data_IF_527374653071
#
_entry.id   IF_527374653071
#
_cell.length_a   1.000
_cell.length_b   1.000
_cell.length_c   1.000
_cell.angle_alpha   90.00
_cell.angle_beta   90.00
_cell.angle_gamma   90.00
#
_symmetry.space_group_name_H-M   'P 1'
#
loop_
_entity.id
_entity.type
_entity.pdbx_description
1 polymer ?
#
# COMPACT_ATOMS: atom_id res chain seq x y z
N UNK A 1 -17.03 -4.81 -8.38
CA UNK A 1 -15.78 -5.60 -8.41
C UNK A 1 -14.37 -4.98 -8.21
N UNK A 2 -13.54 -5.18 -7.79
CA UNK A 2 -12.26 -4.81 -7.37
C UNK A 2 -11.56 -6.20 -8.60
N UNK A 3 -10.39 -5.27 -9.41
CA UNK A 3 -9.84 -6.29 -10.69
C UNK A 3 -9.03 -6.18 -9.93
N UNK A 4 -8.54 -8.06 -8.71
CA UNK A 4 -7.46 -7.98 -8.43
C UNK A 4 -5.75 -8.41 -8.93
N UNK A 5 -4.86 -8.47 -9.16
CA UNK A 5 -3.62 -8.22 -9.18
C UNK A 5 -2.31 -8.35 -8.26
N UNK A 6 -2.71 -8.47 -6.92
CA UNK A 6 -1.65 -8.80 -6.65
C UNK A 6 -2.49 -8.86 -4.94
N UNK A 7 -1.85 -9.01 -3.48
CA UNK A 7 -2.35 -9.08 -2.39
C UNK A 7 -0.91 -8.96 -1.37
N UNK A 8 -1.08 -8.03 -0.54
CA UNK A 8 0.22 -7.81 0.43
C UNK A 8 -0.49 -7.95 1.90
N UNK A 9 0.36 -8.18 3.40
CA UNK A 9 -0.12 -8.12 4.54
C UNK A 9 0.76 -9.08 5.49
N UNK A 10 0.32 -8.97 7.04
CA UNK A 10 1.28 -10.10 7.82
C UNK A 10 0.38 -10.67 8.67
N UNK A 11 -0.93 -10.74 8.39
CA UNK A 11 -1.80 -11.47 9.23
C UNK A 11 -2.45 -10.30 10.41
N UNK A 12 -1.87 -9.47 10.62
CA UNK A 12 -2.84 -8.04 11.09
C UNK A 12 -3.17 -6.75 10.13
N UNK A 13 -2.77 -7.13 9.39
CA UNK A 13 -3.41 -5.89 7.45
C UNK A 13 -3.21 -6.66 6.27
N UNK A 14 -3.94 -6.23 5.59
CA UNK A 14 -4.66 -6.95 4.24
C UNK A 14 -4.57 -6.02 3.31
N UNK A 15 -3.74 -5.83 2.31
CA UNK A 15 -3.91 -5.12 1.21
C UNK A 15 -4.32 -5.72 0.09
N UNK A 16 -5.03 -5.12 -0.98
CA UNK A 16 -5.03 -6.01 -2.20
C UNK A 16 -5.34 -4.57 -3.47
N UNK A 17 -4.54 -5.13 -4.24
CA UNK A 17 -3.74 -4.32 -5.56
C UNK A 17 -4.60 -4.54 -7.15
N UNK A 18 -5.02 -3.76 -7.69
CA UNK A 18 -5.41 -3.78 -9.17
C UNK A 18 -4.63 -3.86 -9.84
N UNK A 19 -4.73 -3.55 -10.73
CA UNK A 19 -3.92 -3.92 -12.06
C UNK A 19 -3.09 -2.96 -12.33
N UNK A 20 -3.37 -1.54 -11.99
CA UNK A 20 -2.57 -0.34 -12.03
C UNK A 20 -1.26 -0.10 -10.55
N UNK A 21 -1.80 -1.46 -10.05
CA UNK A 21 -0.75 -1.00 -8.57
C UNK A 21 -0.99 -0.12 -7.61
N UNK A 22 -2.74 0.27 -7.47
CA UNK A 22 -3.43 0.82 -6.30
C UNK A 22 -4.02 0.05 -5.47
N UNK A 23 -4.16 0.55 -4.40
CA UNK A 23 -4.10 -0.11 -3.14
C UNK A 23 -5.85 0.20 -3.28
N UNK A 24 -7.05 -1.19 -3.45
CA UNK A 24 -8.58 -0.99 -3.60
C UNK A 24 -9.12 -1.35 -1.90
N UNK A 25 -8.51 -1.92 -1.07
CA UNK A 25 -8.70 -2.45 0.25
C UNK A 25 -7.62 -2.51 0.54
N UNK A 26 -7.67 -1.70 2.13
CA UNK A 26 -6.78 -2.37 3.18
C UNK A 26 -7.66 -2.70 4.19
N UNK A 27 -7.47 -4.12 5.02
CA UNK A 27 -8.02 -3.89 6.55
C UNK A 27 -6.93 -4.30 7.47
N UNK A 28 -7.21 -3.61 8.69
CA UNK A 28 -6.72 -3.49 9.57
C UNK A 28 -7.38 -3.34 10.72
N UNK A 29 -7.26 -3.54 12.29
CA UNK A 29 -6.71 -4.80 12.52
C UNK A 29 -6.75 -6.28 12.16
N UNK A 30 -8.01 -6.51 11.89
CA UNK A 30 -8.40 -7.69 11.01
C UNK A 30 -8.20 -7.81 9.73
N UNK A 31 -8.22 -9.03 9.54
CA UNK A 31 -8.10 -9.67 7.87
C UNK A 31 -9.81 -9.38 6.96
N UNK A 32 -10.82 -9.59 7.62
CA UNK A 32 -11.75 -9.17 7.37
C UNK A 32 -12.91 -8.45 7.49
N UNK A 33 -12.40 -7.54 8.75
CA UNK A 33 -13.34 -6.41 8.65
C UNK A 33 -12.17 -5.16 9.44
N UNK A 34 -12.43 -3.93 9.42
CA UNK A 34 -13.13 -3.13 8.06
C UNK A 34 -12.21 -2.88 7.46
N UNK A 35 -12.26 -2.72 6.16
CA UNK A 35 -11.81 -1.70 4.74
C UNK A 35 -11.74 -0.02 5.11
N UNK A 36 -10.53 0.17 5.12
CA UNK A 36 -10.18 1.92 5.04
C UNK A 36 -10.07 2.73 4.09
N UNK A 37 -9.93 1.88 2.61
CA UNK A 37 -9.82 2.90 2.04
C UNK A 37 -10.32 2.76 0.66
N UNK A 38 -10.81 3.76 0.00
CA UNK A 38 -11.30 3.76 -0.91
C UNK A 38 -10.38 3.21 -2.36
N UNK A 39 -9.40 3.98 -2.35
CA UNK A 39 -8.41 4.12 -3.05
C UNK A 39 -7.06 4.88 -2.80
N UNK A 40 -5.79 3.98 -2.75
CA UNK A 40 -4.20 4.65 -2.59
C UNK A 40 -3.79 4.42 -3.78
N UNK A 41 -3.50 5.59 -5.00
CA UNK A 41 -2.78 5.90 -5.71
C UNK A 41 -1.31 6.34 -5.60
N UNK A 42 -0.42 5.79 -6.70
CA UNK A 42 1.00 6.60 -6.46
C UNK A 42 0.96 7.24 -8.35
N UNK A 43 1.73 8.09 -8.22
CA UNK A 43 1.91 8.99 -9.52
C UNK A 43 3.03 9.05 -9.80
N UNK A 44 3.85 9.13 -10.52
CA UNK A 44 5.05 9.82 -11.22
C UNK A 44 5.06 11.21 -12.05
N UNK A 45 5.72 12.26 -11.74
CA UNK A 45 6.06 13.61 -12.05
C UNK A 45 7.29 13.83 -13.23
N UNK A 46 7.40 14.67 -14.16
CA UNK A 46 8.76 14.65 -14.78
C UNK A 46 7.98 15.69 -16.09
N UNK A 47 8.91 17.12 -15.75
CA UNK A 47 9.29 17.78 -16.81
C UNK A 47 7.02 19.03 -16.80
N UNK A 48 7.11 18.81 -15.67
CA UNK A 48 5.06 19.18 -15.81
C UNK A 48 4.49 18.50 -16.22
N UNK A 49 4.97 17.04 -16.28
CA UNK A 49 3.80 16.15 -16.97
C UNK A 49 3.21 15.28 -15.67
N UNK A 50 2.10 14.89 -15.29
CA UNK A 50 1.65 14.54 -13.95
C UNK A 50 1.06 13.19 -14.57
N UNK A 51 1.30 12.23 -14.61
CA UNK A 51 0.49 10.76 -13.99
C UNK A 51 0.08 9.73 -13.34
N UNK A 52 -0.83 9.06 -13.18
CA UNK A 52 -0.72 8.23 -12.48
C UNK A 52 0.02 6.92 -12.74
N UNK A 53 0.34 6.13 -11.89
CA UNK A 53 1.23 4.85 -12.23
C UNK A 53 0.48 3.94 -12.73
N UNK A 54 0.05 3.55 -13.94
CA UNK A 54 -0.36 2.27 -14.36
C UNK A 54 -1.78 2.72 -15.48
N UNK A 55 -1.70 4.37 -15.79
CA UNK A 55 -2.50 4.69 -16.56
C UNK A 55 -1.79 5.58 -17.83
N UNK A 56 -2.06 4.83 -19.00
CA UNK A 56 -1.25 4.74 -20.25
C UNK A 56 0.25 4.09 -19.43
N UNK A 57 0.44 3.30 -18.63
CA UNK A 57 1.66 2.84 -18.33
C UNK A 57 1.65 1.07 -18.76
N UNK A 58 2.45 0.42 -19.23
CA UNK A 58 3.11 -0.54 -19.53
C UNK A 58 3.58 -1.22 -17.77
N UNK A 59 2.42 -2.51 -17.65
CA UNK A 59 3.10 -2.61 -15.95
C UNK A 59 3.23 -4.28 -16.13
N UNK A 60 3.95 -4.43 -15.19
CA UNK A 60 4.44 -6.16 -15.26
C UNK A 60 4.20 -6.02 -13.58
N UNK A 61 3.68 -6.91 -13.16
CA UNK A 61 3.80 -7.12 -11.01
C UNK A 61 4.04 -8.93 -11.61
N UNK A 62 4.78 -8.94 -9.91
CA UNK A 62 5.06 -10.30 -9.52
C UNK A 62 5.21 -10.36 -8.22
N UNK A 63 5.66 -11.84 -7.54
CA UNK A 63 6.36 -11.25 -6.37
C UNK A 63 7.36 -11.64 -6.59
N UNK A 64 8.34 -11.27 -5.04
CA UNK A 64 9.76 -11.56 -5.22
C UNK A 64 9.77 -13.38 -4.98
N UNK A 65 10.28 -13.75 -5.74
CA UNK A 65 10.32 -15.73 -5.28
C UNK A 65 11.27 -16.02 -3.88
N UNK A 66 9.83 -16.78 -3.48
CA UNK A 66 9.53 -17.40 -1.62
C UNK A 66 9.57 -15.98 -0.65
N UNK A 67 8.18 -15.05 -1.20
CA UNK A 67 7.80 -14.28 -0.47
C UNK A 67 6.34 -13.37 -0.74
N UNK A 68 5.91 -12.75 0.09
CA UNK A 68 4.87 -12.10 -0.20
C UNK A 68 5.12 -10.33 -0.22
N UNK A 69 6.30 -10.52 -0.96
CA UNK A 69 6.85 -8.96 -1.48
C UNK A 69 6.73 -8.66 -3.33
N UNK A 70 5.55 -7.77 -3.08
CA UNK A 70 4.98 -7.73 -4.79
C UNK A 70 6.12 -6.64 -5.27
N UNK A 71 6.89 -7.17 -6.32
CA UNK A 71 7.95 -6.33 -7.86
C UNK A 71 6.82 -6.04 -8.39
N UNK A 72 6.52 -4.34 -8.71
CA UNK A 72 5.45 -4.15 -9.69
C UNK A 72 6.62 -2.95 -10.22
N UNK A 73 6.97 -3.18 -11.79
CA UNK A 73 8.11 -2.52 -12.61
C UNK A 73 6.68 -1.74 -13.41
N UNK A 74 6.94 -0.15 -13.92
CA UNK A 74 6.17 0.46 -14.58
C UNK A 74 6.79 0.86 -15.61
N UNK A 75 6.59 1.03 -16.83
CA UNK A 75 7.11 1.80 -18.13
C UNK A 75 6.25 3.10 -18.56
N UNK A 76 6.67 4.27 -18.97
CA UNK A 76 6.57 5.21 -19.79
C UNK A 76 7.23 6.05 -20.42
N UNK A 77 7.06 6.67 -21.47
CA UNK A 77 7.66 7.58 -21.98
C UNK A 77 9.46 8.05 -21.57
N UNK A 78 10.15 6.25 -21.39
CA UNK A 78 11.49 6.21 -21.58
C UNK A 78 11.82 6.37 -19.64
N UNK A 79 10.91 6.28 -19.21
CA UNK A 79 10.85 6.15 -17.55
C UNK A 79 10.51 4.69 -17.18
N UNK A 80 11.39 3.73 -15.97
CA UNK A 80 11.04 2.95 -15.50
C UNK A 80 11.07 3.47 -13.89
N UNK A 81 9.90 2.56 -13.18
CA UNK A 81 9.11 3.07 -12.23
C UNK A 81 9.11 1.58 -11.87
N UNK A 82 9.91 1.30 -10.88
CA UNK A 82 10.01 0.02 -10.08
C UNK A 82 10.04 -0.21 -8.98
N UNK A 83 8.53 -0.77 -7.92
CA UNK A 83 7.84 -0.61 -6.89
C UNK A 83 8.22 -1.70 -5.88
N UNK A 84 8.60 -1.99 -4.54
CA UNK A 84 8.26 -3.05 -3.59
C UNK A 84 7.14 -2.43 -3.17
N UNK A 85 6.14 -3.77 -2.87
CA UNK A 85 5.31 -3.41 -1.96
C UNK A 85 4.73 -4.45 -1.37
N UNK A 86 4.75 -4.32 0.22
CA UNK A 86 5.27 -5.14 1.11
C UNK A 86 4.15 -4.71 3.09
N UNK A 87 4.15 -5.43 3.62
CA UNK A 87 3.79 -5.43 4.73
C UNK A 87 5.12 -5.64 5.46
N UNK A 88 5.22 -5.07 6.28
CA UNK A 88 6.58 -5.35 7.40
C UNK A 88 5.76 -6.37 8.79
N UNK A 89 6.69 -7.63 8.97
CA UNK A 89 6.30 -8.67 9.33
C UNK A 89 6.24 -8.54 11.13
N UNK A 90 5.02 -8.97 11.73
CA UNK A 90 4.79 -8.55 13.08
C UNK A 90 3.81 -7.32 13.53
N UNK A 91 4.66 -6.13 12.70
CA UNK A 91 4.08 -4.57 12.53
C UNK A 91 3.04 -4.24 11.52
N UNK A 92 2.16 -2.80 12.34
CA UNK A 92 1.22 -2.14 11.76
C UNK A 92 1.71 -1.78 10.77
N UNK A 93 2.36 -1.74 9.80
CA UNK A 93 3.27 -0.64 8.99
C UNK A 93 3.30 -2.07 7.68
N UNK A 94 2.80 -0.47 6.82
CA UNK A 94 2.85 -1.13 4.70
C UNK A 94 3.55 -0.41 4.57
N UNK A 95 4.54 -1.00 3.13
CA UNK A 95 5.54 -0.17 2.87
C UNK A 95 5.55 -0.42 1.09
N UNK A 96 5.90 1.11 0.83
CA UNK A 96 5.84 0.76 -1.04
C UNK A 96 7.25 1.79 -0.91
N UNK A 97 8.05 0.78 -1.83
CA UNK A 97 9.55 1.46 -1.70
C UNK A 97 9.64 1.63 -3.42
N UNK A 98 10.21 3.54 -3.83
CA UNK A 98 10.26 3.32 -5.27
C UNK A 98 11.72 3.25 -5.57
N UNK A 99 11.95 2.89 -7.07
CA UNK A 99 13.23 3.09 -7.27
C UNK A 99 13.26 3.50 -8.56
N UNK A 100 13.47 4.93 -9.11
CA UNK A 100 13.01 5.09 -10.26
C UNK A 100 14.46 5.68 -11.30
N UNK A 101 14.23 5.06 -12.78
CA UNK A 101 15.50 5.22 -13.57
C UNK A 101 15.21 5.59 -14.92
N UNK A 102 15.63 5.86 -15.93
CA UNK A 102 15.68 6.08 -17.16
C UNK A 102 15.20 7.47 -17.61
N UNK A 103 14.69 7.81 -18.50
CA UNK A 103 14.12 9.14 -18.99
C UNK A 103 15.53 9.59 -19.88
N UNK A 104 15.01 9.96 -21.36
CA UNK A 104 16.18 11.19 -21.71
C UNK A 104 16.32 12.91 -21.83
N UNK A 105 15.69 13.12 -20.66
CA UNK A 105 15.05 14.43 -20.20
C UNK A 105 15.82 15.08 -19.35
N UNK A 106 17.22 15.99 -19.60
CA UNK A 106 18.28 16.46 -19.07
C UNK A 106 17.53 17.60 -18.60
N UNK A 107 17.65 18.06 -17.45
CA UNK A 107 17.07 19.23 -16.93
C UNK A 107 15.61 19.53 -16.22
N UNK A 108 14.92 18.47 -16.16
CA UNK A 108 13.39 18.14 -15.66
C UNK A 108 13.82 17.81 -14.33
N UNK A 109 13.20 18.05 -13.34
CA UNK A 109 12.85 17.84 -12.33
C UNK A 109 11.46 16.48 -11.93
N UNK A 110 12.00 15.28 -11.41
CA UNK A 110 10.78 14.16 -11.23
C UNK A 110 10.38 14.44 -9.67
N UNK A 111 9.49 13.32 -9.81
CA UNK A 111 8.86 13.15 -8.43
C UNK A 111 7.61 11.81 -8.32
N UNK A 112 7.84 11.58 -7.17
CA UNK A 112 6.73 9.88 -6.86
C UNK A 112 5.75 10.97 -6.18
N UNK A 113 4.27 10.98 -6.49
CA UNK A 113 3.55 11.43 -5.65
C UNK A 113 2.32 10.50 -5.22
N UNK A 114 2.02 10.68 -3.67
CA UNK A 114 0.52 9.97 -3.23
C UNK A 114 -0.66 10.36 -2.96
N UNK A 115 -1.26 9.80 -3.11
CA UNK A 115 -3.16 9.93 -3.29
C UNK A 115 -3.59 8.85 -2.34
N UNK A 116 -4.13 9.14 -1.02
CA UNK A 116 -5.09 8.50 -0.25
C UNK A 116 -6.36 8.96 -0.50
N UNK A 117 -7.52 8.27 -0.84
CA UNK A 117 -9.18 8.36 -0.12
C UNK A 117 -9.25 7.53 0.69
N UNK A 118 -9.37 7.55 1.98
CA UNK A 118 -9.62 6.86 3.01
C UNK A 118 -11.59 6.94 3.47
N UNK A 119 -12.14 6.00 3.32
CA UNK A 119 -13.35 5.68 3.69
C UNK A 119 -13.37 4.61 5.16
N UNK A 120 -12.77 5.30 6.35
CA UNK A 120 -11.77 4.36 7.20
C UNK A 120 -13.75 4.16 7.74
N UNK A 121 -13.61 2.97 8.12
CA UNK A 121 -14.12 1.66 8.69
C UNK A 121 -15.49 1.66 7.58
N UNK A 122 -15.24 1.47 6.27
CA UNK A 122 -16.34 1.61 5.52
C UNK A 122 -17.35 1.97 4.83
N UNK A 123 -17.14 3.80 5.65
CA UNK A 123 -17.47 4.64 5.79
C UNK A 123 -17.24 6.34 5.13
N UNK A 124 -17.88 6.84 4.38
CA UNK A 124 -17.50 8.19 3.70
C UNK A 124 -17.83 9.22 4.58
N UNK A 125 -18.02 9.08 6.08
CA UNK A 125 -18.64 10.23 6.73
C UNK A 125 -17.60 10.25 8.26
N UNK A 126 -17.07 11.08 8.77
CA UNK A 126 -16.92 11.38 9.82
C UNK A 126 -15.06 10.68 9.92
N UNK A 127 -14.67 10.81 8.66
CA UNK A 127 -13.50 10.71 8.62
C UNK A 127 -12.40 11.93 9.18
N UNK A 128 -11.47 12.34 8.68
CA UNK A 128 -10.82 13.59 9.22
C UNK A 128 -9.22 12.95 8.65
N UNK A 129 -8.91 13.84 8.24
CA UNK A 129 -6.98 13.97 7.14
C UNK A 129 -6.55 15.58 8.05
N UNK A 130 -5.49 15.34 8.35
CA UNK A 130 -4.28 16.48 8.51
C UNK A 130 -2.82 15.76 8.52
N UNK A 131 -2.26 17.22 7.82
CA UNK A 131 -0.83 17.22 8.03
C UNK A 131 -0.55 17.61 8.95
N UNK A 132 0.85 16.93 9.75
CA UNK A 132 1.16 17.48 10.83
C UNK A 132 2.08 17.42 10.64
N UNK A 133 2.93 18.77 10.54
CA UNK A 133 4.21 19.78 10.04
C UNK A 133 5.36 19.63 10.67
N UNK A 134 5.00 19.65 12.20
CA UNK A 134 6.32 19.08 13.53
C UNK A 134 6.81 17.53 12.87
N UNK A 135 5.63 16.86 13.05
CA UNK A 135 6.31 15.67 13.13
C UNK A 135 6.15 14.71 11.87
N UNK A 136 6.29 15.73 10.49
CA UNK A 136 6.26 15.46 9.22
C UNK A 136 5.50 13.90 8.35
N UNK A 137 3.88 14.51 9.33
CA UNK A 137 3.21 13.06 8.71
C UNK A 137 1.49 13.62 8.58
N UNK A 138 1.41 12.75 7.31
CA UNK A 138 -0.03 12.70 7.08
C UNK A 138 -0.89 11.61 7.81
N UNK A 139 -1.98 12.35 8.50
CA UNK A 139 -3.07 11.52 9.70
C UNK A 139 -4.09 11.29 9.07
N UNK A 140 -4.31 10.50 8.48
CA UNK A 140 -6.46 10.12 8.22
C UNK A 140 -6.94 9.16 9.13
N UNK A 141 -7.90 9.74 10.00
CA UNK A 141 -8.21 9.06 11.51
C UNK A 141 -9.64 9.13 10.80
N UNK A 142 -10.31 7.99 12.25
CA UNK A 142 -11.59 7.97 12.37
C UNK A 142 -11.99 7.38 14.41
N UNK A 143 -11.89 7.84 14.70
CA UNK A 143 -12.37 7.28 16.15
C UNK A 143 -10.83 6.58 16.46
N UNK A 144 -10.71 5.65 16.82
CA UNK A 144 -9.46 4.08 17.00
C UNK A 144 -8.79 3.86 16.54
N UNK A 145 -8.79 4.55 15.23
CA UNK A 145 -8.44 3.91 13.38
C UNK A 145 -7.60 5.19 13.24
N UNK A 146 -6.34 5.54 12.88
CA UNK A 146 -5.37 6.38 12.74
C UNK A 146 -4.59 5.45 11.57
N UNK A 147 -4.55 6.12 10.79
CA UNK A 147 -3.29 5.64 9.74
C UNK A 147 -2.18 7.31 9.31
N UNK A 148 -0.67 7.23 9.81
CA UNK A 148 -0.20 8.13 9.28
C UNK A 148 0.57 7.72 8.73
N UNK A 149 0.80 8.56 7.01
CA UNK A 149 1.30 8.25 6.28
C UNK A 149 2.29 9.17 5.80
N UNK A 150 3.85 8.75 5.45
CA UNK A 150 4.76 9.70 5.12
C UNK A 150 6.32 9.00 4.41
N UNK A 151 6.86 9.38 3.93
CA UNK A 151 8.08 9.11 3.49
C UNK A 151 9.15 8.58 4.29
N UNK A 152 10.54 7.85 3.65
CA UNK A 152 12.12 8.08 4.37
C UNK A 152 12.62 9.38 4.48
N UNK A 153 11.97 10.70 3.77
CA UNK A 153 12.13 11.86 4.16
C UNK A 153 10.88 12.90 4.40
N UNK A 154 10.81 13.83 4.19
CA UNK A 154 9.62 14.95 4.23
C UNK A 154 8.97 15.23 3.23
N UNK A 155 8.09 15.46 2.76
CA UNK A 155 7.38 15.36 1.98
C UNK A 155 7.42 16.77 1.53
N UNK A 156 8.12 17.18 0.10
CA UNK A 156 8.36 18.22 -0.28
C UNK A 156 6.45 19.37 -0.41
N UNK A 157 5.83 18.49 -0.91
CA UNK A 157 4.53 19.56 -1.07
C UNK A 157 3.42 18.72 -0.57
N UNK A 158 2.21 18.85 0.21
CA UNK A 158 1.08 18.05 0.58
C UNK A 158 -0.20 19.26 0.42
N UNK A 159 -1.50 18.12 0.60
CA UNK A 159 -2.50 18.70 0.65
C UNK A 159 -3.69 18.18 1.37
N UNK A 160 -4.51 18.36 1.93
CA UNK A 160 -5.53 17.70 2.81
C UNK A 160 -6.87 18.25 2.27
N UNK A 161 -7.70 17.98 1.65
CA UNK A 161 -9.28 18.18 0.81
C UNK A 161 -10.29 17.26 1.31
N UNK A 162 -11.54 17.59 0.69
CA UNK A 162 -12.79 16.95 0.68
C UNK A 162 -12.61 16.28 -0.65
N UNK A 163 -13.27 14.91 -1.14
CA UNK A 163 -13.04 14.30 -2.33
C UNK A 163 -14.04 14.91 -2.79
N UNK A 164 -14.02 15.11 -3.77
CA UNK A 164 -15.49 15.49 -5.24
C UNK A 164 -15.41 14.65 -6.77
N UNK A 165 -16.04 14.63 -7.12
CA UNK A 165 -15.69 13.60 -8.25
C UNK A 165 -14.62 14.56 -9.61
N UNK A 166 -14.42 15.74 -9.11
CA UNK A 166 -13.66 16.22 -10.02
C UNK A 166 -11.65 15.68 -9.89
N UNK A 167 -11.98 15.63 -8.53
CA UNK A 167 -10.41 14.89 -7.60
C UNK A 167 -10.57 13.38 -7.78
N UNK A 168 -11.79 12.78 -7.56
CA UNK A 168 -12.08 11.21 -7.34
C UNK A 168 -11.49 10.25 -8.78
N UNK A 169 -11.34 11.27 -9.89
CA UNK A 169 -11.47 10.69 -10.98
C UNK A 169 -10.90 11.48 -12.09
N UNK A 170 -9.70 12.63 -11.84
CA UNK A 170 -9.24 13.61 -12.89
C UNK A 170 -8.13 12.21 -12.90
N UNK A 171 -7.59 12.20 -14.26
CA UNK A 171 -6.38 11.61 -14.78
C UNK A 171 -5.15 12.76 -14.34
N UNK A 172 -5.34 13.61 -14.19
CA UNK A 172 -3.97 14.38 -13.32
C UNK A 172 -4.49 15.02 -12.29
N UNK A 173 -3.55 14.75 -11.40
CA UNK A 173 -4.09 15.58 -9.85
C UNK A 173 -3.45 16.63 -9.72
N UNK A 174 -3.60 17.45 -8.65
CA UNK A 174 -2.77 18.82 -8.31
C UNK A 174 -2.69 18.58 -6.91
N UNK A 175 -1.36 18.23 -6.35
CA UNK A 175 -1.10 18.79 -5.00
C UNK A 175 -0.20 20.18 -5.41
N UNK A 176 -0.93 20.82 -4.46
CA UNK A 176 -0.65 22.33 -4.45
C UNK A 176 -0.04 22.62 -3.25
N UNK A 177 1.55 23.13 -3.26
CA UNK A 177 2.26 23.77 -2.38
C UNK A 177 1.66 24.69 -1.44
N UNK A 178 1.76 23.84 -0.39
CA UNK A 178 1.25 24.86 1.00
C UNK A 178 0.17 25.66 1.18
N UNK A 179 -1.02 24.75 0.38
CA UNK A 179 -1.95 26.19 0.22
C UNK A 179 -3.25 25.09 0.41
N UNK A 180 -3.20 23.36 0.32
CA UNK A 180 -4.47 22.90 0.52
C UNK A 180 -4.65 23.23 2.38
N UNK A 181 -5.75 22.99 3.03
CA UNK A 181 -6.37 22.97 4.03
C UNK A 181 -5.45 21.98 4.89
N UNK A 182 -4.73 22.11 6.23
CA UNK A 182 -4.25 21.57 7.02
C UNK A 182 -4.83 20.41 7.60
N UNK A 183 -6.27 20.65 7.62
CA UNK A 183 -7.47 20.02 8.35
C UNK A 183 -8.59 19.91 7.56
N UNK A 184 -9.07 18.50 7.28
CA UNK A 184 -10.32 18.18 6.52
C UNK A 184 -11.02 17.33 7.18
N UNK A 185 -12.74 17.31 7.32
CA UNK A 185 -13.15 16.54 7.76
C UNK A 185 -14.23 16.05 6.69
N UNK A 186 -15.02 14.24 6.64
CA UNK A 186 -16.02 14.02 5.64
C UNK A 186 -15.35 12.99 4.93
N UNK A 187 -15.89 12.62 4.00
CA UNK A 187 -15.32 11.94 2.43
C UNK A 187 -14.21 12.66 1.97
N UNK A 188 -12.50 12.54 3.04
CA UNK A 188 -11.26 12.67 2.88
C UNK A 188 -10.10 12.24 1.91
N UNK A 189 -9.38 13.22 1.34
CA UNK A 189 -8.38 12.91 0.47
C UNK A 189 -7.04 13.60 0.73
N UNK A 190 -6.07 13.01 1.06
CA UNK A 190 -4.66 13.81 0.84
C UNK A 190 -3.76 13.17 -0.05
N UNK A 191 -2.93 14.30 -0.42
CA UNK A 191 -1.58 14.18 -1.38
C UNK A 191 -0.49 14.41 -0.94
N UNK A 192 0.40 13.97 -1.27
CA UNK A 192 1.61 14.16 -0.63
C UNK A 192 2.94 14.29 -1.83
N UNK A 193 3.77 14.84 -2.35
CA UNK A 193 4.37 14.16 -3.08
C UNK A 193 6.81 14.54 -2.58
N UNK A 194 7.05 13.87 -2.88
CA UNK A 194 8.27 14.15 -2.81
C UNK A 194 9.55 13.81 -3.83
N UNK A 195 9.96 15.36 -3.92
CA UNK A 195 10.86 15.76 -5.38
C UNK A 195 12.29 14.56 -5.53
N UNK A 196 12.51 14.10 -6.69
CA UNK A 196 13.57 12.85 -6.62
C UNK A 196 14.65 14.22 -7.56
N UNK A 197 14.46 15.32 -7.60
CA UNK A 197 15.83 16.09 -8.63
C UNK A 197 15.52 15.60 -10.27
N UNK A 198 16.58 16.19 -10.77
CA UNK A 198 16.65 15.71 -12.47
C UNK A 198 17.46 14.54 -12.03
N UNK A 199 17.16 13.48 -12.80
CA UNK A 199 17.45 11.67 -12.61
C UNK A 199 17.91 11.57 -14.06
N UNK A 200 18.71 12.28 -14.94
CA UNK A 200 19.43 12.08 -15.92
C UNK A 200 20.60 11.55 -15.86
N UNK A 201 21.45 11.09 -14.70
CA UNK A 201 22.56 10.39 -14.54
C UNK A 201 22.31 9.82 -13.38
N UNK A 202 21.37 9.44 -12.43
CA UNK A 202 20.93 8.74 -11.03
C UNK A 202 19.87 8.08 -11.13
N UNK A 203 19.96 7.31 -10.21
CA UNK A 203 18.24 6.53 -9.57
C UNK A 203 17.91 7.47 -8.53
N UNK A 204 16.52 7.91 -8.67
CA UNK A 204 15.88 8.14 -7.50
C UNK A 204 14.71 7.43 -6.82
N UNK A 205 14.77 7.31 -5.73
CA UNK A 205 14.61 6.51 -4.73
C UNK A 205 13.54 7.24 -3.53
N UNK A 206 12.84 6.51 -3.39
CA UNK A 206 11.65 7.17 -1.91
C UNK A 206 11.27 5.76 -1.22
N UNK A 207 11.00 5.90 -0.22
CA UNK A 207 10.47 4.75 0.48
C UNK A 207 9.17 5.51 1.26
N UNK A 208 7.71 5.00 1.01
CA UNK A 208 6.60 5.43 1.73
C UNK A 208 5.74 4.53 2.54
N UNK A 209 5.55 4.54 3.82
CA UNK A 209 4.85 4.18 5.18
C UNK A 209 3.40 4.37 5.43
N UNK A 210 2.53 3.17 5.59
CA UNK A 210 1.76 3.69 6.14
C UNK A 210 1.74 3.14 7.32
N UNK A 211 1.73 3.42 8.42
CA UNK A 211 1.71 3.22 10.09
C UNK A 211 -0.03 3.01 10.62
N UNK A 212 -0.09 1.99 11.12
CA UNK A 212 -1.74 1.79 11.72
C UNK A 212 -1.70 2.06 13.20
N UNK A 213 -2.32 2.69 13.74
CA UNK A 213 -2.44 2.84 15.24
C UNK A 213 -4.25 2.98 15.88
N UNK A 214 -4.39 2.78 17.28
CA UNK A 214 -5.70 3.67 17.96
C UNK A 214 -5.07 4.67 17.93
N UNK A 215 -4.22 5.41 18.15
CA UNK A 215 -3.27 7.21 18.11
C UNK A 215 -3.30 7.62 17.48
N UNK A 216 -2.62 9.03 17.16
CA UNK A 216 -2.49 9.43 16.38
C UNK A 216 -0.86 9.38 16.60
N UNK A 217 -0.45 9.82 17.82
CA UNK A 217 0.78 9.78 18.42
C UNK A 217 1.61 8.80 18.47
N UNK A 218 1.06 7.41 18.64
CA UNK A 218 1.74 5.90 18.44
C UNK A 218 1.94 5.56 16.62
N UNK A 219 0.83 6.19 15.41
CA UNK A 219 0.67 5.57 14.57
C UNK A 219 2.25 6.67 14.30
N UNK A 220 2.20 8.09 14.36
CA UNK A 220 3.34 8.61 13.70
C UNK A 220 4.56 9.01 14.72
N UNK A 221 4.90 8.03 15.78
CA UNK A 221 5.66 8.11 16.17
C UNK A 221 6.37 6.51 15.47
N UNK A 222 5.63 5.61 15.24
CA UNK A 222 6.16 4.27 14.54
C UNK A 222 6.69 4.89 13.15
N UNK A 223 5.83 5.46 12.20
CA UNK A 223 6.35 6.05 11.25
C UNK A 223 7.42 6.61 11.12
N UNK A 224 7.81 7.64 12.39
CA UNK A 224 9.53 8.20 12.48
C UNK A 224 10.11 7.38 12.78
N UNK A 225 10.03 6.01 13.86
CA UNK A 225 11.14 5.37 13.59
C UNK A 225 11.03 4.52 12.18
N UNK A 226 10.60 4.17 11.76
CA UNK A 226 10.88 3.65 10.24
C UNK A 226 11.15 4.38 9.25
N UNK A 227 11.05 5.43 9.06
CA UNK A 227 11.86 6.10 8.44
C UNK A 227 12.72 6.95 8.62
N UNK A 228 13.51 6.47 10.31
CA UNK A 228 15.16 6.69 10.46
C UNK A 228 15.87 5.69 10.08
N UNK A 229 15.35 4.37 9.56
CA UNK A 229 15.68 3.20 9.19
C UNK A 229 16.06 2.98 7.83
N UNK A 230 17.21 2.33 7.55
CA UNK A 230 17.11 2.11 6.00
C UNK A 230 16.55 1.16 5.02
N UNK A 231 15.59 1.91 4.33
CA UNK A 231 14.94 1.17 3.82
C UNK A 231 14.79 0.21 2.75
N UNK A 232 16.08 -0.33 2.88
CA UNK A 232 16.37 -1.79 2.47
C UNK A 232 16.56 -2.62 3.69
N UNK A 233 16.43 -2.32 4.61
CA UNK A 233 16.53 -3.12 5.75
C UNK A 233 14.71 -3.62 5.69
N UNK A 234 14.24 -2.86 5.80
CA UNK A 234 12.77 -3.37 5.61
C UNK A 234 12.28 -4.22 4.70
N UNK A 235 12.89 -4.14 3.52
CA UNK A 235 12.68 -4.85 2.53
C UNK A 235 13.57 -6.43 2.72
N UNK A 236 14.66 -6.23 2.98
CA UNK A 236 15.46 -7.68 3.72
C UNK A 236 14.36 -8.47 4.59
N UNK A 237 14.21 -8.00 5.65
CA UNK A 237 13.40 -8.75 6.40
C UNK A 237 11.76 -8.97 6.02
N UNK A 238 10.92 -8.19 5.33
CA UNK A 238 9.99 -8.94 4.15
C UNK A 238 10.24 -10.54 3.55
N UNK A 239 11.39 -10.17 3.16
CA UNK A 239 12.01 -11.01 2.17
C UNK A 239 12.28 -12.23 2.67
N UNK A 240 13.16 -12.34 4.51
CA UNK A 240 13.85 -13.00 5.19
C UNK A 240 12.14 -13.66 6.06
N UNK A 241 11.35 -12.90 6.15
CA UNK A 241 10.24 -13.75 6.83
C UNK A 241 9.46 -14.54 5.75
N UNK A 242 9.11 -14.09 4.66
CA UNK A 242 8.83 -15.03 3.20
C UNK A 242 9.17 -16.19 3.07
N UNK A 243 10.77 -16.18 2.83
CA UNK A 243 12.28 -17.14 2.56
C UNK A 243 11.95 -18.20 3.81
N UNK A 244 11.89 -17.80 5.16
CA UNK A 244 12.03 -18.45 6.18
C UNK A 244 10.58 -19.50 6.39
N UNK A 245 9.45 -19.22 6.47
CA UNK A 245 8.22 -19.31 5.96
C UNK A 245 8.18 -20.24 5.10
N UNK A 246 8.51 -20.20 3.63
CA UNK A 246 8.60 -21.49 2.40
C UNK A 246 9.32 -22.33 3.15
N UNK A 247 11.14 -21.96 3.87
CA UNK A 247 11.99 -23.03 3.79
C UNK A 247 11.36 -24.26 5.06
N UNK A 248 10.49 -23.66 5.64
CA UNK A 248 9.98 -25.17 6.61
C UNK A 248 9.08 -26.06 5.85
N UNK A 249 8.51 -25.48 4.38
CA UNK A 249 7.75 -26.55 3.68
C UNK A 249 8.71 -27.65 3.32
N UNK A 250 8.03 -28.89 3.64
CA UNK A 250 8.30 -29.75 2.91
C UNK A 250 7.60 -30.00 1.49
N UNK A 251 6.73 -29.31 0.96
CA UNK A 251 6.04 -29.06 -0.41
C UNK A 251 7.23 -28.42 -0.65
N UNK A 252 7.80 -28.88 -2.06
CA UNK A 252 8.75 -28.12 -2.50
C UNK A 252 7.91 -27.58 -3.78
N UNK A 253 8.81 -27.07 -5.02
CA UNK A 253 8.37 -26.42 -5.80
C UNK A 253 7.78 -25.34 -6.21
N UNK A 254 8.18 -24.12 -7.04
CA UNK A 254 7.89 -23.01 -6.99
C UNK A 254 6.11 -22.55 -6.65
N UNK A 255 5.08 -23.33 -7.45
CA UNK A 255 3.93 -23.50 -7.54
C UNK A 255 3.30 -24.07 -5.57
N UNK A 256 4.23 -24.47 -5.09
CA UNK A 256 3.53 -24.95 -3.80
C UNK A 256 3.71 -23.59 -3.13
N UNK A 257 5.12 -23.37 -3.05
CA UNK A 257 5.43 -21.98 -1.90
C UNK A 257 4.81 -20.70 -2.32
N UNK A 258 4.19 -20.84 -3.38
CA UNK A 258 3.28 -18.88 -4.02
C UNK A 258 2.50 -19.19 -3.15
N UNK A 259 1.40 -20.86 -3.53
CA UNK A 259 0.05 -21.17 -2.66
C UNK A 259 0.48 -21.23 -1.41
N UNK A 260 1.15 -21.58 -0.75
CA UNK A 260 1.55 -21.50 0.89
C UNK A 260 1.45 -20.28 1.36
N UNK A 261 2.65 -19.51 0.69
CA UNK A 261 1.97 -17.64 0.76
C UNK A 261 1.26 -17.26 0.77
N UNK A 262 0.36 -17.51 -0.40
CA UNK A 262 -1.17 -16.77 -0.42
C UNK A 262 -1.91 -17.14 0.45
N UNK A 263 -1.92 -18.58 1.33
CA UNK A 263 -2.39 -18.96 2.10
C UNK A 263 -2.47 -18.56 3.32
N UNK A 264 -0.99 -18.25 3.95
CA UNK A 264 -0.53 -17.12 4.59
C UNK A 264 -0.92 -16.00 4.88
N UNK A 265 -1.33 -15.34 4.05
CA UNK A 265 -1.83 -13.76 3.61
C UNK A 265 -3.54 -13.77 3.78
N UNK A 266 -3.87 -15.01 4.37
CA UNK A 266 -5.63 -15.58 4.60
C UNK A 266 -5.61 -15.98 6.13
N UNK A 267 -4.53 -16.19 6.83
CA UNK A 267 -4.21 -16.39 7.93
C UNK A 267 -4.34 -15.07 9.06
N UNK A 268 -5.20 -14.64 9.71
CA UNK A 268 -5.38 -13.57 10.69
C UNK A 268 -4.71 -13.82 12.00
N UNK A 269 -4.27 -13.09 12.48
CA UNK A 269 -3.27 -13.16 13.83
C UNK A 269 -3.76 -13.81 14.94
N UNK A 270 -5.24 -13.03 14.70
CA UNK A 270 -6.00 -13.95 16.22
C UNK A 270 -7.07 -15.06 15.74
N UNK A 271 -6.65 -15.57 14.78
CA UNK A 271 -6.81 -16.92 14.20
C UNK A 271 -7.68 -17.46 13.20
N UNK A 272 -8.52 -16.45 12.79
CA UNK A 272 -9.10 -15.81 11.54
C UNK A 272 -8.72 -16.73 10.38
N UNK A 273 -9.34 -17.29 9.58
CA UNK A 273 -8.62 -17.54 7.83
C UNK A 273 -10.08 -17.46 7.11
N UNK A 274 -10.02 -16.57 6.65
CA UNK A 274 -10.82 -15.48 5.54
C UNK A 274 -10.91 -16.53 4.34
N UNK A 275 -11.73 -16.73 3.45
CA UNK A 275 -11.75 -17.59 2.36
C UNK A 275 -11.41 -17.13 1.40
N UNK A 276 -11.12 -15.52 1.05
CA UNK A 276 -10.15 -14.49 -0.25
C UNK A 276 -10.65 -13.70 0.21
N UNK A 277 -9.25 -12.56 0.08
CA UNK A 277 -9.59 -11.07 0.11
C UNK A 277 -10.88 -10.22 -0.27
N UNK A 278 -11.35 -9.51 0.31
CA UNK A 278 -12.32 -8.65 -0.69
C UNK A 278 -12.42 -8.22 -1.94
N UNK A 279 -12.92 -8.43 -2.98
CA UNK A 279 -12.85 -8.30 -4.45
C UNK A 279 -14.23 -8.24 -4.95
N UNK A 280 -15.77 -7.61 -4.30
CA UNK A 280 -16.78 -7.63 -4.74
C UNK A 280 -17.36 -7.02 -3.83
N UNK A 281 -16.71 -5.43 -3.18
CA UNK A 281 -17.59 -4.85 -1.97
C UNK A 281 -19.01 -4.69 -1.63
N UNK A 282 -19.31 -4.35 -2.70
CA UNK A 282 -20.89 -4.42 -2.50
C UNK A 282 -21.68 -5.35 -2.70
N UNK A 283 -21.03 -6.94 -2.74
CA UNK A 283 -22.31 -8.04 -2.83
C UNK A 283 -22.84 -7.76 -3.91
N UNK A 284 -22.24 -6.96 -5.29
CA UNK A 284 -23.72 -7.24 -6.43
C UNK A 284 -23.43 -8.60 -6.86
N UNK A 285 -22.19 -9.36 -6.97
CA UNK A 285 -21.88 -10.64 -7.74
C UNK A 285 -21.60 -11.65 -6.42
N UNK A 286 -21.35 -11.74 -5.72
CA UNK A 286 -21.40 -12.96 -4.60
C UNK A 286 -21.45 -12.05 -3.03
N UNK A 287 -21.68 -13.40 -2.15
CA UNK A 287 -21.84 -13.22 -0.81
C UNK A 287 -20.69 -12.36 0.07
N UNK A 288 -19.87 -12.16 -0.80
CA UNK A 288 -18.45 -11.77 -0.25
C UNK A 288 -17.51 -13.11 0.17
N UNK A 289 -16.57 -12.51 0.08
CA UNK A 289 -15.21 -13.59 0.47
C UNK A 289 -14.62 -13.38 1.91
N UNK A 290 -14.50 -12.25 2.23
CA UNK A 290 -13.73 -11.78 3.25
C UNK A 290 -14.16 -12.36 4.48
N UNK A 291 -15.07 -13.67 4.71
CA UNK A 291 -15.86 -14.07 5.93
C UNK A 291 -14.71 -15.64 6.03
N UNK A 292 -14.63 -16.04 7.86
CA UNK A 292 -14.22 -17.36 7.72
C UNK A 292 -15.52 -18.14 7.29
N UNK A 293 -15.11 -19.29 6.49
CA UNK A 293 -16.31 -20.48 6.10
C UNK A 293 -15.36 -21.62 6.59
N UNK A 294 -15.84 -21.97 7.34
CA UNK A 294 -15.50 -23.29 7.95
C UNK A 294 -14.78 -24.42 7.40
N UNK A 295 -15.49 -24.39 6.04
CA UNK A 295 -14.86 -25.11 4.73
C UNK A 295 -13.58 -24.92 4.45
N UNK A 296 -13.63 -23.69 3.83
CA UNK A 296 -12.66 -23.04 2.96
C UNK A 296 -11.27 -23.34 4.00
N UNK A 297 -11.27 -22.30 5.46
CA UNK A 297 -10.73 -22.19 6.66
C UNK A 297 -10.04 -23.59 6.94
N UNK A 298 -10.78 -24.94 7.05
CA UNK A 298 -10.09 -26.35 7.49
C UNK A 298 -9.04 -26.45 6.06
N UNK A 299 -9.39 -26.21 5.04
CA UNK A 299 -8.50 -26.66 3.82
C UNK A 299 -7.22 -25.92 4.11
N UNK A 300 -7.69 -24.52 4.47
CA UNK A 300 -6.36 -23.48 4.70
C UNK A 300 -5.46 -23.88 5.10
N UNK A 301 -5.74 -24.27 6.36
CA UNK A 301 -5.18 -24.43 8.53
C UNK A 301 -4.52 -26.13 7.97
N UNK A 302 -5.43 -26.94 7.27
CA UNK A 302 -4.45 -27.84 6.60
C UNK A 302 -3.56 -28.38 6.03
N UNK A 303 -3.50 -27.64 4.49
CA UNK A 303 -2.68 -27.13 3.92
C UNK A 303 -0.81 -26.44 4.52
N UNK A 304 -1.46 -25.65 5.38
CA UNK A 304 -0.12 -25.00 6.20
C UNK A 304 0.41 -25.85 7.43
N UNK A 305 -0.70 -26.01 7.96
CA UNK A 305 0.12 -27.29 9.07
C UNK A 305 0.87 -28.55 8.02
N UNK A 306 0.10 -29.62 7.28
CA UNK A 306 0.70 -30.55 6.62
C UNK A 306 2.12 -29.96 5.65
N UNK A 307 2.25 -29.09 5.32
CA UNK A 307 3.63 -28.30 4.81
C UNK A 307 4.44 -28.50 5.87
N UNK A 308 4.06 -28.19 7.27
CA UNK A 308 5.41 -27.82 8.07
C UNK A 308 5.72 -28.72 8.97
N UNK A 309 4.92 -29.98 9.26
CA UNK A 309 5.18 -31.19 9.82
C UNK A 309 5.92 -32.48 9.51
#
# INVERSE_FOLDING_TARGET
MIEVNGVFGNGRMLGVLNRRGEVRWLSWPMLDFPNHVERIAFGFSWGGRERWLGDGWRNQASYIDGTNVILLVSWSGGWRVTRYIFALPEEDVAVFSFNVSGGNNRGEGTAIEFFGHFRIAESDTGNAVFYDEEREAMVFYKRGYYFAVGGDRPADEYSCFRVDKERAFSPRWRAKKRSGSRYVLGDVGGYLKWDLGDLSSKEGEVTVYICCSETDDDAVSLLNEKAREPAKKHLEEAISDGREFTSRSRVGGVGASHSLLAMRLLCDSEGGIIAAPEFDPKFQRSGGYRHVWGRDATFVAYAVVSSSE
#
